data_IF_899283080419
#
_entry.id   IF_899283080419
#
_cell.length_a   1.000
_cell.length_b   1.000
_cell.length_c   1.000
_cell.angle_alpha   90.00
_cell.angle_beta   90.00
_cell.angle_gamma   90.00
#
_symmetry.space_group_name_H-M   'P 1'
#
loop_
_entity.id
_entity.type
_entity.pdbx_description
1 polymer ?
#
# COMPACT_ATOMS: atom_id res chain seq x y z
N UNK A 1 4.93 -7.05 -14.93
CA UNK A 1 5.30 -6.73 -14.18
C UNK A 1 4.88 -6.99 -12.40
N UNK A 2 6.07 -7.50 -11.80
CA UNK A 2 5.82 -8.03 -10.33
C UNK A 2 4.60 -7.40 -9.87
N UNK A 3 4.02 -8.08 -8.74
CA UNK A 3 2.71 -7.77 -7.94
C UNK A 3 3.07 -7.43 -6.59
N UNK A 4 2.44 -6.27 -5.85
CA UNK A 4 3.20 -5.84 -4.57
C UNK A 4 3.40 -7.32 -3.28
N UNK A 5 2.74 -8.30 -3.68
CA UNK A 5 2.68 -9.84 -2.84
C UNK A 5 4.11 -10.28 -3.35
N UNK A 6 4.50 -10.37 -4.66
CA UNK A 6 5.57 -10.66 -5.10
C UNK A 6 7.36 -9.94 -4.68
N UNK A 7 6.76 -9.35 -4.36
CA UNK A 7 8.10 -7.93 -4.29
C UNK A 7 8.19 -7.53 -2.40
N UNK A 8 8.00 -8.35 -1.59
CA UNK A 8 8.11 -8.15 -0.30
C UNK A 8 9.51 -7.75 0.50
N UNK A 9 9.31 -6.03 0.41
CA UNK A 9 11.49 -6.23 1.13
C UNK A 9 11.26 -7.08 2.53
N UNK A 10 12.83 -7.32 3.24
CA UNK A 10 12.94 -8.15 3.93
C UNK A 10 12.45 -6.95 5.37
N UNK A 11 12.61 -5.89 5.06
CA UNK A 11 12.47 -4.64 6.28
C UNK A 11 10.68 -4.77 6.91
N UNK A 12 10.11 -5.04 5.95
CA UNK A 12 8.99 -5.64 6.37
C UNK A 12 8.12 -6.75 7.17
N UNK A 13 6.89 -6.58 7.69
CA UNK A 13 6.61 -7.81 8.27
C UNK A 13 4.95 -7.24 8.50
N UNK A 14 3.74 -8.45 8.69
CA UNK A 14 2.81 -8.12 9.04
C UNK A 14 1.86 -7.53 7.68
N UNK A 15 2.38 -7.24 6.42
CA UNK A 15 1.96 -6.28 6.00
C UNK A 15 0.23 -6.88 5.09
N UNK A 16 -0.39 -5.54 4.97
CA UNK A 16 -1.33 -5.82 4.13
C UNK A 16 -1.50 -5.17 2.88
N UNK A 17 -1.75 -5.45 1.78
CA UNK A 17 -2.03 -4.19 0.23
C UNK A 17 -3.23 -3.68 0.68
N UNK A 18 -2.58 -2.87 0.09
CA UNK A 18 -4.13 -1.91 -0.06
C UNK A 18 -4.71 -1.47 -0.91
N UNK A 19 -3.30 -1.45 -2.10
CA UNK A 19 -3.39 -1.13 -3.65
C UNK A 19 -2.62 -1.92 -4.39
N UNK A 20 -2.68 -2.30 -5.78
CA UNK A 20 -2.10 -3.06 -6.32
C UNK A 20 -2.56 -3.09 -7.78
N UNK A 21 -1.95 -2.09 -9.00
CA UNK A 21 -2.43 -2.38 -10.20
C UNK A 21 -1.38 -2.77 -11.29
N UNK A 22 -0.27 -3.42 -10.59
CA UNK A 22 0.90 -3.71 -11.05
C UNK A 22 2.10 -2.57 -11.62
N UNK A 23 1.75 -1.55 -11.48
CA UNK A 23 2.48 -0.41 -11.66
C UNK A 23 2.87 0.84 -10.04
N UNK A 24 1.70 0.56 -9.28
CA UNK A 24 1.58 1.47 -8.28
C UNK A 24 1.14 0.65 -6.86
N UNK A 25 1.67 0.14 -6.33
CA UNK A 25 1.34 -0.55 -4.96
C UNK A 25 1.52 0.21 -3.72
N UNK A 26 0.54 0.19 -2.94
CA UNK A 26 0.25 0.51 -1.21
C UNK A 26 -0.03 -0.15 -0.97
N UNK A 27 1.08 -0.44 0.43
CA UNK A 27 1.07 -1.15 1.91
C UNK A 27 1.01 -0.69 2.95
N UNK A 28 0.80 -1.45 4.11
CA UNK A 28 0.74 -0.79 5.19
C UNK A 28 0.79 -1.88 6.17
N UNK A 29 1.79 -1.67 7.35
CA UNK A 29 2.28 -2.67 7.81
C UNK A 29 4.06 -2.44 8.86
N UNK A 30 4.29 -3.63 9.46
CA UNK A 30 5.55 -3.03 10.30
C UNK A 30 6.84 -2.75 9.63
N UNK A 31 7.37 -1.76 9.36
CA UNK A 31 8.60 -1.59 8.70
C UNK A 31 9.77 -1.19 9.82
N UNK A 32 11.01 -2.40 10.40
CA UNK A 32 12.42 -2.20 10.54
C UNK A 32 12.00 -2.02 12.22
N UNK A 33 10.79 -2.48 12.70
CA UNK A 33 10.43 -2.92 14.11
C UNK A 33 9.95 -1.59 14.85
N UNK A 34 9.34 -0.60 13.84
CA UNK A 34 8.80 0.69 14.35
C UNK A 34 7.39 0.31 14.57
N UNK A 35 6.39 1.12 15.11
CA UNK A 35 5.11 1.06 14.85
C UNK A 35 4.32 0.95 13.04
N UNK A 36 3.47 0.41 12.72
CA UNK A 36 2.77 0.34 11.38
C UNK A 36 3.30 1.83 10.52
N UNK A 37 3.83 1.24 9.43
CA UNK A 37 4.21 1.81 8.78
C UNK A 37 3.24 2.26 6.93
N UNK A 38 2.44 3.15 6.03
CA UNK A 38 2.62 3.06 4.70
C UNK A 38 3.55 2.90 4.08
N UNK A 39 4.07 2.31 2.84
CA UNK A 39 4.73 1.91 2.42
C UNK A 39 3.92 2.18 0.62
N UNK A 40 4.50 3.11 -0.46
CA UNK A 40 4.60 3.24 -1.44
C UNK A 40 5.42 2.38 -2.40
N UNK A 41 5.10 1.98 -3.33
CA UNK A 41 6.45 1.57 -4.33
C UNK A 41 5.72 1.75 -6.02
N UNK A 42 6.37 2.16 -7.09
CA UNK A 42 6.09 1.94 -8.35
C UNK A 42 7.33 1.16 -9.17
N UNK A 43 6.58 0.19 -10.07
CA UNK A 43 7.37 -0.59 -10.90
C UNK A 43 8.61 -0.13 -11.69
N UNK A 44 8.31 1.04 -12.31
CA UNK A 44 8.80 1.92 -13.28
C UNK A 44 10.37 2.97 -12.29
N UNK A 45 10.37 2.32 -11.24
CA UNK A 45 11.26 2.87 -10.44
C UNK A 45 11.53 3.80 -9.66
N UNK A 46 10.26 4.28 -9.63
CA UNK A 46 10.01 5.93 -9.35
C UNK A 46 10.14 6.03 -8.07
N UNK A 47 10.46 7.11 -6.93
CA UNK A 47 11.68 8.10 -7.80
C UNK A 47 12.64 6.92 -7.64
N UNK A 48 13.39 7.27 -8.81
CA UNK A 48 15.13 6.66 -9.18
C UNK A 48 15.75 6.70 -8.22
N UNK A 49 15.63 5.87 -7.29
CA UNK A 49 17.22 5.59 -5.92
C UNK A 49 18.12 4.39 -6.27
N UNK A 50 17.80 3.70 -7.47
CA UNK A 50 19.04 2.81 -8.06
C UNK A 50 18.24 1.76 -9.11
N UNK A 51 18.87 0.90 -9.09
CA UNK A 51 18.34 0.19 -10.63
C UNK A 51 16.61 -0.94 -10.60
N UNK A 52 16.33 -0.54 -9.14
CA UNK A 52 15.28 -1.63 -8.74
C UNK A 52 14.64 -0.78 -8.06
N UNK A 53 12.95 -0.85 -8.24
CA UNK A 53 11.96 -0.37 -7.32
C UNK A 53 12.08 -0.51 -5.96
N UNK A 54 11.86 0.54 -5.68
CA UNK A 54 12.29 1.02 -3.89
C UNK A 54 10.64 0.88 -3.26
N UNK A 55 10.64 0.62 -1.61
CA UNK A 55 9.73 0.87 -1.00
C UNK A 55 10.17 1.94 -0.31
N UNK A 56 8.97 3.55 -0.44
CA UNK A 56 8.91 4.96 -0.13
C UNK A 56 8.24 4.33 1.09
N UNK A 57 8.96 4.98 2.25
CA UNK A 57 7.83 5.00 3.59
C UNK A 57 7.07 6.17 3.49
N UNK A 58 6.21 6.42 3.42
CA UNK A 58 5.02 7.47 3.52
C UNK A 58 4.80 8.22 4.88
N UNK A 59 5.27 9.69 5.03
CA UNK A 59 5.18 10.49 6.34
C UNK A 59 3.65 10.26 6.67
N UNK A 60 3.95 9.97 8.17
CA UNK A 60 2.68 9.73 8.97
C UNK A 60 1.43 10.58 8.40
N UNK A 61 1.50 12.06 8.70
CA UNK A 61 0.06 12.60 8.43
C UNK A 61 -0.15 12.52 7.33
N UNK A 62 0.24 12.38 6.19
CA UNK A 62 -0.60 11.85 4.93
C UNK A 62 -1.32 10.29 4.92
N UNK A 63 -1.15 9.65 5.95
CA UNK A 63 -1.31 8.42 5.87
C UNK A 63 -3.24 8.53 6.01
N UNK A 64 -3.86 8.95 6.62
CA UNK A 64 -4.92 9.27 6.77
C UNK A 64 -5.71 9.42 5.15
N UNK A 65 -5.29 10.62 4.85
CA UNK A 65 -5.49 11.17 3.51
C UNK A 65 -5.55 10.37 2.73
N UNK A 66 -4.34 9.51 2.46
CA UNK A 66 -4.31 8.38 1.51
C UNK A 66 -5.21 7.17 1.68
N UNK A 67 -5.59 6.89 2.75
CA UNK A 67 -6.62 5.54 2.94
C UNK A 67 -8.08 5.94 2.79
N UNK A 68 -8.30 7.28 2.97
CA UNK A 68 -9.43 7.76 2.58
C UNK A 68 -9.75 8.25 1.14
N UNK A 69 -8.83 8.46 0.64
CA UNK A 69 -8.66 8.75 -0.99
C UNK A 69 -8.83 7.28 -1.75
N UNK A 70 -8.19 6.18 -1.36
CA UNK A 70 -8.22 4.58 -1.27
C UNK A 70 -9.95 4.02 -1.36
N UNK A 71 -10.30 3.98 -0.29
CA UNK A 71 -11.91 3.96 0.36
C UNK A 71 -12.50 4.66 -1.05
N UNK A 72 -12.35 5.69 -0.97
CA UNK A 72 -13.68 6.39 -2.02
C UNK A 72 -13.18 5.99 -3.86
N UNK A 73 -11.92 5.41 -4.09
CA UNK A 73 -11.67 5.17 -5.57
C UNK A 73 -12.18 3.89 -5.49
N UNK A 74 -12.19 2.49 -4.08
CA UNK A 74 -12.97 1.44 -4.75
C UNK A 74 -14.62 1.51 -4.25
N UNK A 75 -14.80 2.46 -3.56
CA UNK A 75 -16.45 2.26 -3.32
C UNK A 75 -17.05 3.17 -4.80
N UNK A 76 -16.29 4.04 -5.35
CA UNK A 76 -16.78 4.55 -6.94
C UNK A 76 -17.14 3.87 -7.77
N UNK A 77 -16.05 2.28 -7.37
CA UNK A 77 -15.87 1.17 -8.37
C UNK A 77 -17.04 -0.06 -8.41
N UNK A 78 -18.01 0.05 -9.38
CA UNK A 78 -18.78 -0.80 -9.28
C UNK A 78 -18.58 -2.29 -9.30
N UNK A 79 -17.30 -2.66 -10.36
CA UNK A 79 -16.85 -4.44 -10.65
C UNK A 79 -15.69 -4.14 -10.11
N UNK A 80 -15.44 -4.05 -8.74
CA UNK A 80 -14.35 -4.92 -7.76
C UNK A 80 -14.15 -6.60 -7.71
N UNK A 81 -12.90 -6.56 -7.97
CA UNK A 81 -12.00 -8.01 -7.86
C UNK A 81 -12.45 -8.16 -6.15
N UNK A 82 -12.69 -9.60 -6.04
CA UNK A 82 -12.46 -9.99 -4.62
C UNK A 82 -11.06 -9.74 -4.04
N UNK A 83 -10.27 -9.49 -4.89
CA UNK A 83 -8.91 -8.53 -3.95
C UNK A 83 -9.15 -6.80 -3.75
N UNK A 84 -10.05 -6.69 -4.65
CA UNK A 84 -10.17 -5.66 -4.61
C UNK A 84 -11.39 -5.27 -3.35
N UNK A 85 -12.12 -5.83 -2.76
CA UNK A 85 -13.18 -5.82 -1.70
C UNK A 85 -12.28 -6.38 -0.55
N UNK A 86 -11.24 -6.96 -0.30
CA UNK A 86 -10.53 -7.55 0.65
C UNK A 86 -9.35 -6.16 0.67
N UNK A 87 -9.11 -5.18 -0.15
CA UNK A 87 -7.97 -4.04 0.19
C UNK A 87 -8.68 -3.13 0.68
N UNK A 88 -10.44 -3.10 0.22
CA UNK A 88 -11.40 -2.02 0.91
C UNK A 88 -11.21 -2.14 1.96
N UNK A 89 -11.48 -3.30 2.84
CA UNK A 89 -12.12 -3.91 3.99
C UNK A 89 -10.78 -3.80 4.93
N UNK A 90 -9.55 -3.91 4.51
CA UNK A 90 -8.09 -3.25 4.96
C UNK A 90 -8.12 -1.99 5.23
N UNK A 91 -8.03 -0.95 4.38
CA UNK A 91 -8.30 -0.08 4.40
C UNK A 91 -9.24 0.94 5.60
N UNK A 92 -10.72 0.01 5.46
CA UNK A 92 -11.21 0.95 6.24
C UNK A 92 -11.17 0.28 8.24
N UNK A 93 -10.51 -0.91 8.10
CA UNK A 93 -9.68 -1.29 9.14
C UNK A 93 -8.95 -0.50 10.07
N UNK A 94 -7.81 -0.12 9.11
CA UNK A 94 -6.46 0.45 9.49
C UNK A 94 -7.20 2.17 9.98
N UNK A 95 -8.23 2.57 9.00
CA UNK A 95 -8.82 4.15 9.08
C UNK A 95 -9.31 3.98 10.47
N UNK A 96 -10.08 2.99 11.19
CA UNK A 96 -10.84 3.23 12.24
C UNK A 96 -9.66 2.84 13.62
N UNK A 97 -8.64 2.80 13.24
CA UNK A 97 -7.89 3.05 14.40
C UNK A 97 -6.44 4.12 14.59
N UNK A 98 -6.69 4.74 13.20
CA UNK A 98 -6.23 6.18 13.48
C UNK A 98 -6.45 7.62 13.88
#
# INVERSE_FOLDING_TARGET
MPNAINVTPKKWSNIKILFDDGIYSVIFGKFENTPDKMGKRWNDNYPRQGSSATWYVEYDKFVPSTIQALIQYYEANQSRTSSEDQYLNDCRQIMSKL
#
